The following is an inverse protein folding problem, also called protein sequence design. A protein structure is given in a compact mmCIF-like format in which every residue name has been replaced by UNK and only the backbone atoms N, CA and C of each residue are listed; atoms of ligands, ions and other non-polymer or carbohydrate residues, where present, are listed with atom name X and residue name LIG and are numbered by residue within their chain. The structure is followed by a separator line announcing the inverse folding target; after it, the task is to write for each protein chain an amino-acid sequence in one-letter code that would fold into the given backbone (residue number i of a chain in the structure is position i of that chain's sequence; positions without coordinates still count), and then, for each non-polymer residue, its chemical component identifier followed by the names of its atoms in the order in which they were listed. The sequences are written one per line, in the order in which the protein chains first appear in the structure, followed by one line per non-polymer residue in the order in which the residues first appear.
data_IF_631594033590
#
_entry.id   IF_631594033590
#
_cell.length_a   1.000
_cell.length_b   1.000
_cell.length_c   1.000
_cell.angle_alpha   90.00
_cell.angle_beta   90.00
_cell.angle_gamma   90.00
#
_symmetry.space_group_name_H-M   'P 1'
#
loop_
_entity.id
_entity.type
_entity.pdbx_description
1 polymer ?
#
# COMPACT_ATOMS: atom_id res chain seq x y z
N UNK A 1 -28.18 -4.31 24.73
CA UNK A 1 -28.83 -3.06 24.00
C UNK A 1 -27.53 -2.03 23.67
N UNK A 2 -26.72 -1.65 24.55
CA UNK A 2 -25.42 -0.79 24.35
C UNK A 2 -24.78 -0.96 23.37
N UNK A 3 -24.58 -2.39 22.85
CA UNK A 3 -23.71 -2.66 21.67
C UNK A 3 -24.29 -2.19 20.18
N UNK A 4 -25.61 -2.74 19.67
CA UNK A 4 -26.70 -2.02 18.79
C UNK A 4 -26.69 -0.37 18.97
N UNK A 5 -26.43 0.46 19.88
CA UNK A 5 -26.51 1.68 20.27
C UNK A 5 -25.12 2.38 19.24
N UNK A 6 -24.18 1.42 19.75
CA UNK A 6 -22.64 2.08 19.90
C UNK A 6 -22.39 1.88 18.16
N UNK A 7 -22.77 0.78 17.32
CA UNK A 7 -22.61 -0.22 16.08
C UNK A 7 -23.60 0.88 15.20
N UNK A 8 -24.89 1.40 15.70
CA UNK A 8 -25.20 2.28 15.12
C UNK A 8 -24.75 3.97 14.89
N UNK A 9 -24.48 4.54 15.68
CA UNK A 9 -23.37 5.70 16.07
C UNK A 9 -22.17 5.65 15.24
N UNK A 10 -21.64 4.06 15.16
CA UNK A 10 -20.28 4.29 14.39
C UNK A 10 -20.59 3.85 12.77
N UNK A 11 -21.86 3.86 12.39
CA UNK A 11 -22.17 3.67 11.39
C UNK A 11 -22.45 4.80 10.80
N UNK A 12 -23.44 6.34 11.80
CA UNK A 12 -23.30 7.09 11.27
C UNK A 12 -22.25 7.85 11.22
N UNK A 13 -21.36 8.17 12.28
CA UNK A 13 -19.73 8.68 11.73
C UNK A 13 -19.68 8.36 10.80
N UNK A 14 -19.01 6.96 10.43
CA UNK A 14 -18.47 6.34 9.37
C UNK A 14 -19.21 7.19 8.06
N UNK A 15 -20.07 7.30 7.66
CA UNK A 15 -20.94 8.43 6.92
C UNK A 15 -20.58 9.49 6.68
N UNK A 16 -20.58 10.77 7.88
CA UNK A 16 -20.19 11.79 7.82
C UNK A 16 -18.82 11.73 7.27
N UNK A 17 -18.38 11.02 7.66
CA UNK A 17 -16.79 10.91 7.27
C UNK A 17 -16.42 10.41 5.47
N UNK A 18 -17.20 9.68 5.13
CA UNK A 18 -16.96 9.66 3.71
C UNK A 18 -17.57 10.33 2.72
N UNK A 19 -19.20 11.35 3.28
CA UNK A 19 -19.07 12.35 3.03
C UNK A 19 -18.81 13.59 2.19
N UNK A 20 -18.07 14.00 3.85
CA UNK A 20 -17.09 15.01 3.87
C UNK A 20 -15.67 14.82 2.93
N UNK A 21 -15.44 13.36 2.66
CA UNK A 21 -14.53 13.50 2.03
C UNK A 21 -14.44 13.33 0.42
N UNK A 22 -15.51 13.27 0.16
CA UNK A 22 -16.56 12.83 -1.40
C UNK A 22 -16.27 14.75 -1.98
N UNK A 23 -16.45 15.39 -1.13
CA UNK A 23 -16.36 16.90 -1.42
C UNK A 23 -14.90 17.65 -1.27
N UNK A 24 -14.19 16.41 -0.98
CA UNK A 24 -12.89 17.21 -0.57
C UNK A 24 -11.52 16.54 -1.48
N UNK A 25 -11.96 15.62 -2.14
CA UNK A 25 -11.11 14.83 -2.56
C UNK A 25 -9.89 14.57 -4.15
N UNK A 26 -10.58 15.94 -4.40
CA UNK A 26 -10.19 16.58 -5.41
C UNK A 26 -8.73 17.86 -5.36
N UNK A 27 -8.89 17.86 -3.88
CA UNK A 27 -7.81 19.10 -3.39
C UNK A 27 -7.01 18.59 -2.97
N UNK A 28 -5.85 19.25 -3.31
CA UNK A 28 -4.59 19.28 -3.44
C UNK A 28 -4.11 18.62 -1.53
N UNK A 29 -4.72 19.64 -0.62
CA UNK A 29 -4.71 19.15 0.81
C UNK A 29 -5.01 18.00 1.13
N UNK A 30 -6.00 17.15 0.45
CA UNK A 30 -6.66 15.66 0.49
C UNK A 30 -5.78 14.99 -0.29
N UNK A 31 -5.03 15.05 -1.11
CA UNK A 31 -4.13 14.81 -1.74
C UNK A 31 -2.68 14.52 -1.30
N UNK A 32 -2.18 15.53 -0.26
CA UNK A 32 -1.02 15.29 0.24
C UNK A 32 -1.31 14.55 1.74
N UNK A 33 -2.51 14.23 2.23
CA UNK A 33 -3.08 13.89 3.63
C UNK A 33 -2.98 12.26 3.49
N UNK A 34 -3.65 12.33 2.06
CA UNK A 34 -3.70 10.55 1.72
C UNK A 34 -2.05 9.79 1.31
N UNK A 35 -1.33 10.56 1.05
CA UNK A 35 0.28 10.30 0.83
C UNK A 35 1.00 10.45 2.46
N UNK A 36 0.63 11.23 2.95
CA UNK A 36 1.18 11.82 4.55
C UNK A 36 0.28 12.54 5.25
N UNK A 37 -0.24 11.58 5.74
CA UNK A 37 -1.43 12.51 7.23
C UNK A 37 -0.35 13.53 7.78
N UNK A 38 0.05 14.67 7.22
CA UNK A 38 0.67 16.13 7.77
C UNK A 38 -0.61 16.92 8.26
N UNK A 39 -2.15 16.96 7.85
CA UNK A 39 -2.86 18.09 8.43
C UNK A 39 -3.31 17.40 10.04
N UNK A 40 -3.72 17.96 10.82
CA UNK A 40 -4.32 17.49 11.90
C UNK A 40 -6.22 17.01 11.17
N UNK A 41 -6.89 17.80 11.10
CA UNK A 41 -8.21 17.35 10.36
C UNK A 41 -8.19 16.50 8.93
N UNK A 42 -7.66 16.78 8.08
CA UNK A 42 -7.62 16.24 6.97
C UNK A 42 -6.85 14.72 6.75
N UNK A 43 -5.76 14.80 7.71
CA UNK A 43 -5.18 13.51 7.59
C UNK A 43 -5.97 12.67 8.57
N UNK A 44 -6.30 13.07 9.77
CA UNK A 44 -7.74 12.13 10.81
C UNK A 44 -9.15 11.39 9.79
N UNK A 45 -9.04 12.37 8.92
CA UNK A 45 -9.86 11.77 8.10
C UNK A 45 -9.60 10.57 6.74
N UNK A 46 -8.16 11.16 6.29
CA UNK A 46 -7.59 10.01 5.27
C UNK A 46 -7.34 9.17 5.93
N UNK A 47 -6.97 8.96 7.32
CA UNK A 47 -6.13 7.59 7.93
C UNK A 47 -7.69 7.12 7.95
N UNK A 48 -8.67 7.53 8.37
CA UNK A 48 -10.00 6.72 8.65
C UNK A 48 -10.86 6.05 7.52
N UNK A 49 -10.55 6.86 6.52
CA UNK A 49 -11.16 6.18 5.04
C UNK A 49 -10.27 4.95 4.41
N UNK A 50 -8.93 5.25 4.82
CA UNK A 50 -7.66 4.03 4.65
C UNK A 50 -7.89 2.81 5.22
N UNK A 51 -8.43 3.21 6.23
CA UNK A 51 -8.82 2.21 7.42
C UNK A 51 -9.88 1.20 7.03
N UNK A 52 -10.98 1.90 6.85
CA UNK A 52 -12.30 1.56 6.12
C UNK A 52 -12.49 0.76 4.96
N UNK A 53 -12.05 1.91 3.61
CA UNK A 53 -11.85 1.61 2.33
C UNK A 53 -11.10 0.19 2.09
N UNK A 54 -9.71 0.28 2.44
CA UNK A 54 -9.18 -0.82 2.14
C UNK A 54 -9.12 -2.24 2.20
N UNK A 55 -9.50 -2.24 3.79
CA UNK A 55 -9.49 -3.88 4.13
C UNK A 55 -9.69 -4.84 3.62
N UNK A 56 -10.77 -5.12 2.26
CA UNK A 56 -11.61 -5.82 1.63
C UNK A 56 -10.35 -6.48 0.63
N UNK A 57 -9.48 -5.04 0.05
CA UNK A 57 -9.02 -4.79 -0.90
C UNK A 57 -7.36 -5.81 -0.51
N UNK A 58 -6.93 -5.22 1.13
CA UNK A 58 -5.82 -5.82 1.79
C UNK A 58 -5.53 -7.00 1.64
N UNK A 59 -7.05 -7.50 2.09
CA UNK A 59 -6.90 -9.20 2.63
C UNK A 59 -6.92 -10.19 1.27
N UNK A 60 -7.78 -9.50 0.31
CA UNK A 60 -7.49 -10.49 -0.89
C UNK A 60 -6.06 -10.19 -1.59
N UNK A 61 -5.04 -8.79 -1.50
CA UNK A 61 -4.09 -8.94 -2.00
C UNK A 61 -2.97 -9.56 -1.31
N UNK A 62 -3.17 -9.78 0.07
CA UNK A 62 -1.83 -10.19 1.01
C UNK A 62 -2.57 -12.09 0.26
N UNK A 63 -3.88 -12.22 0.74
CA UNK A 63 -3.69 -13.99 0.02
C UNK A 63 -3.47 -14.24 -1.16
N UNK A 64 -3.80 -13.51 -2.45
CA UNK A 64 -2.69 -13.80 -3.13
C UNK A 64 -1.25 -13.21 -3.47
N UNK A 65 -0.59 -12.04 -2.42
CA UNK A 65 0.52 -12.57 -2.85
C UNK A 65 1.13 -13.94 -2.03
N UNK A 66 0.50 -15.02 -1.13
CA UNK A 66 0.89 -16.09 -0.92
C UNK A 66 2.36 -16.39 -0.27
N UNK A 67 1.92 -15.64 0.96
CA UNK A 67 3.61 -15.59 2.11
C UNK A 67 3.31 -17.30 2.45
N UNK A 68 4.64 -17.48 2.98
CA UNK A 68 4.60 -18.59 3.87
C UNK A 68 5.96 -18.21 4.61
N UNK A 69 6.22 -19.57 5.38
CA UNK A 69 7.28 -18.87 6.73
C UNK A 69 8.92 -18.95 5.99
N UNK A 70 9.06 -19.40 4.55
CA UNK A 70 10.33 -19.22 4.41
C UNK A 70 10.85 -17.29 3.64
N UNK A 71 9.87 -17.49 3.23
CA UNK A 71 9.38 -15.76 2.03
C UNK A 71 10.10 -14.66 3.61
N UNK A 72 11.35 -14.19 2.87
CA UNK A 72 11.51 -12.76 2.98
C UNK A 72 10.70 -11.91 2.96
N UNK A 73 9.65 -11.30 3.28
CA UNK A 73 8.90 -9.81 2.91
C UNK A 73 9.25 -8.81 3.00
N UNK A 74 9.07 -7.65 1.83
CA UNK A 74 8.87 -6.78 2.15
C UNK A 74 7.64 -5.24 1.90
N UNK A 75 7.23 -5.34 2.76
CA UNK A 75 6.26 -3.84 2.23
C UNK A 75 6.37 -2.32 2.53
N UNK A 76 5.91 -1.91 1.18
CA UNK A 76 6.45 -0.45 1.05
C UNK A 76 5.40 0.48 1.45
N UNK A 77 5.14 1.38 2.16
CA UNK A 77 3.75 2.40 3.05
C UNK A 77 2.83 1.45 3.11
N UNK A 78 3.17 0.73 4.46
CA UNK A 78 2.42 -0.25 5.05
C UNK A 78 1.34 0.90 5.89
N UNK A 79 1.42 2.10 5.92
CA UNK A 79 0.87 2.80 6.48
C UNK A 79 0.16 2.70 8.42
N UNK A 80 -1.09 1.94 8.49
CA UNK A 80 -1.46 1.37 9.86
C UNK A 80 -1.23 -0.35 10.25
N UNK A 81 -0.49 -0.63 8.88
CA UNK A 81 -0.51 -1.53 8.93
C UNK A 81 -1.41 -2.99 9.27
N UNK A 82 -2.56 -2.28 7.89
CA UNK A 82 -3.10 -3.56 7.85
C UNK A 82 -2.90 -5.06 6.94
N UNK A 83 -1.96 -5.06 5.94
CA UNK A 83 -1.58 -5.81 5.35
C UNK A 83 -0.79 -6.60 6.19
N UNK A 84 0.26 -5.97 7.10
CA UNK A 84 1.13 -6.55 7.88
C UNK A 84 0.22 -7.42 8.88
N UNK A 85 -0.80 -6.91 9.35
CA UNK A 85 -1.72 -7.92 10.33
C UNK A 85 -2.37 -9.38 9.86
N UNK A 86 -2.29 -9.30 8.35
CA UNK A 86 -2.61 -9.98 7.77
C UNK A 86 -1.17 -11.45 7.53
N UNK A 87 -0.15 -10.81 6.87
CA UNK A 87 0.85 -11.26 6.73
C UNK A 87 1.43 -11.87 7.92
N UNK A 88 1.69 -10.99 9.02
CA UNK A 88 2.07 -12.33 9.99
C UNK A 88 1.81 -13.32 10.45
N UNK A 89 0.44 -13.74 10.18
CA UNK A 89 -0.91 -15.10 10.13
C UNK A 89 -0.04 -16.28 9.23
N UNK A 90 1.17 -15.60 8.55
CA UNK A 90 1.61 -16.36 7.19
C UNK A 90 3.22 -17.07 8.42
N UNK A 91 3.42 -16.19 9.32
CA UNK A 91 4.89 -16.45 10.10
C UNK A 91 5.95 -16.27 9.39
N UNK A 92 6.15 -15.75 8.00
CA UNK A 92 7.18 -15.56 7.32
C UNK A 92 8.23 -15.26 8.26
N UNK A 93 9.96 -15.63 7.75
CA UNK A 93 10.83 -15.84 8.00
C UNK A 93 11.52 -14.77 8.37
N UNK A 94 10.87 -13.21 7.78
CA UNK A 94 11.32 -11.75 7.88
C UNK A 94 10.41 -11.07 7.48
N UNK A 95 10.22 -10.13 7.96
CA UNK A 95 9.26 -9.00 7.26
C UNK A 95 9.88 -7.27 7.45
N UNK A 96 10.21 -7.13 6.24
CA UNK A 96 10.50 -5.43 6.32
C UNK A 96 9.49 -4.32 6.03
N UNK A 97 9.31 -3.48 6.15
CA UNK A 97 8.39 -2.37 6.29
C UNK A 97 8.64 -0.87 6.28
N UNK A 98 8.77 0.10 5.18
CA UNK A 98 9.14 0.73 4.49
C UNK A 98 7.99 2.14 4.34
N UNK A 99 8.50 2.61 5.92
CA UNK A 99 7.24 4.05 6.30
C UNK A 99 7.66 5.26 6.46
N UNK A 100 7.79 6.29 5.43
CA UNK A 100 8.46 7.53 5.92
C UNK A 100 7.25 8.38 6.83
N UNK A 101 6.21 8.15 6.76
CA UNK A 101 5.34 8.95 8.06
C UNK A 101 5.86 8.54 9.55
N UNK A 102 6.26 9.56 10.23
CA UNK A 102 6.46 9.21 11.78
C UNK A 102 5.06 8.91 12.51
N UNK A 103 4.38 9.73 12.27
CA UNK A 103 2.60 9.14 12.66
C UNK A 103 2.47 7.53 12.86
N UNK A 104 2.76 7.22 11.52
CA UNK A 104 2.51 5.76 10.87
C UNK A 104 3.59 4.75 11.56
N UNK A 105 4.69 5.46 11.79
CA UNK A 105 6.07 4.39 12.29
C UNK A 105 5.33 4.20 13.74
N UNK A 106 5.09 4.94 14.55
CA UNK A 106 4.88 5.20 15.98
C UNK A 106 3.39 4.24 16.28
N UNK A 107 2.62 3.89 14.86
CA UNK A 107 1.29 2.97 15.18
C UNK A 107 1.93 1.78 15.08
N UNK A 108 2.98 1.68 13.80
CA UNK A 108 3.26 0.13 13.57
C UNK A 108 4.51 -0.12 14.87
N UNK A 109 5.35 0.50 15.46
CA UNK A 109 5.65 -0.05 16.75
C UNK A 109 5.19 -0.14 17.56
N UNK A 110 4.22 0.42 17.81
CA UNK A 110 3.34 0.06 18.92
C UNK A 110 2.73 -1.17 18.76
N UNK A 111 2.33 -1.71 17.70
CA UNK A 111 1.57 -3.02 17.20
C UNK A 111 1.97 -3.99 17.12
N UNK A 112 3.45 -4.31 16.72
CA UNK A 112 4.11 -4.86 16.24
C UNK A 112 5.21 -5.15 17.12
N UNK A 113 5.51 -4.53 18.19
CA UNK A 113 6.60 -4.86 19.32
C UNK A 113 7.08 -5.76 19.13
N UNK A 114 6.42 -6.66 19.76
CA UNK A 114 6.70 -8.68 19.53
C UNK A 114 6.95 -9.20 18.68
N UNK A 115 7.06 -8.74 17.38
CA UNK A 115 6.99 -9.44 15.87
C UNK A 115 8.42 -9.40 15.58
N UNK A 116 8.57 -10.15 14.63
CA UNK A 116 9.90 -9.92 13.65
C UNK A 116 9.46 -8.92 12.51
N UNK A 117 9.39 -7.83 12.62
CA UNK A 117 9.32 -7.10 11.79
C UNK A 117 9.97 -5.76 11.71
N UNK A 118 10.71 -5.58 10.85
CA UNK A 118 12.07 -4.33 10.79
C UNK A 118 11.01 -3.12 10.56
N UNK A 119 10.77 -1.93 10.95
CA UNK A 119 10.54 -0.78 11.01
C UNK A 119 11.25 0.33 10.51
N UNK A 120 11.39 0.73 9.46
CA UNK A 120 12.62 1.84 8.60
C UNK A 120 11.63 2.51 7.87
N UNK A 121 12.99 4.07 8.55
CA UNK A 121 12.55 5.28 8.26
C UNK A 121 13.68 5.81 7.02
N UNK A 122 13.10 4.88 5.98
CA UNK A 122 13.78 5.63 4.78
C UNK A 122 12.57 5.90 3.11
N UNK A 123 13.22 6.61 2.46
CA UNK A 123 12.67 6.62 1.22
C UNK A 123 13.31 5.53 0.63
N UNK A 124 11.92 4.71 0.07
CA UNK A 124 12.64 3.50 -0.69
C UNK A 124 13.69 3.68 -2.17
N UNK A 125 13.67 4.63 -2.70
CA UNK A 125 14.90 5.18 -3.63
C UNK A 125 16.29 4.38 -3.01
N UNK A 126 16.63 4.36 -2.34
CA UNK A 126 18.20 3.62 -1.40
C UNK A 126 18.09 1.84 -1.25
N UNK A 127 16.90 1.41 -1.15
CA UNK A 127 16.29 0.17 -0.30
C UNK A 127 17.73 -0.84 -0.18
N UNK A 128 18.51 -0.84 -1.48
CA UNK A 128 19.88 -1.46 -1.93
C UNK A 128 20.72 -1.55 -0.03
N UNK A 129 20.86 -0.18 0.01
CA UNK A 129 21.95 0.23 1.10
C UNK A 129 21.62 -0.40 2.79
N UNK A 130 20.13 -0.89 2.79
CA UNK A 130 19.64 -1.33 4.19
C UNK A 130 19.31 -2.90 3.95
N UNK A 131 19.01 -3.17 2.57
CA UNK A 131 18.20 -4.70 2.34
C UNK A 131 19.60 -5.11 1.20
N UNK A 132 19.60 -6.50 1.53
CA UNK A 132 20.66 -7.47 0.88
C UNK A 132 20.02 -7.69 -0.66
N UNK A 133 21.03 -6.95 -1.43
CA UNK A 133 20.94 -7.73 -2.92
C UNK A 133 20.25 -9.19 -3.17
N UNK A 134 19.25 -9.32 -3.94
CA UNK A 134 18.61 -10.51 -3.79
C UNK A 134 18.13 -11.39 -2.80
N UNK A 135 17.44 -10.72 -1.76
CA UNK A 135 17.09 -10.98 -0.42
C UNK A 135 15.40 -10.91 -0.37
N UNK A 136 15.09 -10.47 -0.94
CA UNK A 136 13.60 -9.95 -0.97
C UNK A 136 12.68 -11.43 -1.53
N UNK A 137 11.71 -12.11 -1.19
CA UNK A 137 10.76 -13.40 -2.04
C UNK A 137 9.96 -12.34 -2.25
N UNK A 138 8.64 -11.84 -1.64
CA UNK A 138 7.64 -11.18 -1.78
C UNK A 138 7.47 -9.69 -1.23
N UNK A 139 7.20 -8.80 -2.41
CA UNK A 139 7.21 -7.32 -2.25
C UNK A 139 5.73 -6.83 -2.26
N UNK A 140 5.76 -6.02 -1.23
CA UNK A 140 4.21 -5.60 -1.63
C UNK A 140 4.07 -3.87 -1.71
N UNK A 141 3.30 -3.72 -2.24
CA UNK A 141 2.52 -2.01 -2.84
C UNK A 141 1.15 -2.26 -2.83
N UNK A 142 0.53 -1.60 -1.72
CA UNK A 142 -0.83 -1.35 -1.95
C UNK A 142 -1.20 0.25 -2.05
N UNK A 143 -1.84 1.04 -2.60
CA UNK A 143 -2.14 2.26 -2.98
C UNK A 143 -1.04 3.27 -2.81
N UNK A 144 0.37 2.80 -3.30
CA UNK A 144 1.76 3.21 -2.80
C UNK A 144 2.23 3.59 -3.86
N UNK A 145 2.54 3.14 -5.15
CA UNK A 145 2.65 3.21 -6.48
C UNK A 145 2.91 4.61 -6.99
N UNK A 146 1.62 4.66 -6.60
CA UNK A 146 0.94 6.35 -7.51
C UNK A 146 2.35 7.66 -6.65
N UNK A 147 2.66 7.44 -5.67
CA UNK A 147 3.44 8.51 -5.22
C UNK A 147 4.73 8.80 -5.51
N UNK A 148 5.43 6.70 -5.95
CA UNK A 148 7.11 7.27 -6.08
C UNK A 148 7.29 8.05 -7.19
N UNK A 149 8.23 8.70 -7.60
CA UNK A 149 8.75 9.42 -8.27
C UNK A 149 10.12 10.55 -7.83
N UNK A 150 11.16 10.21 -9.44
CA UNK A 150 11.06 9.61 -10.52
C UNK A 150 10.43 7.93 -9.93
N UNK A 151 9.86 7.50 -11.00
CA UNK A 151 9.81 5.70 -10.42
C UNK A 151 10.59 4.83 -10.95
N UNK A 152 11.36 5.36 -11.75
CA UNK A 152 12.59 4.57 -12.21
C UNK A 152 13.28 4.22 -11.51
N UNK A 153 13.66 5.09 -10.58
CA UNK A 153 15.01 4.82 -9.50
C UNK A 153 14.12 3.61 -8.51
N UNK A 154 12.60 4.22 -8.68
CA UNK A 154 12.27 2.35 -7.27
C UNK A 154 12.59 1.16 -8.01
N UNK A 155 12.17 1.28 -9.06
CA UNK A 155 12.25 0.14 -10.26
C UNK A 155 13.44 -0.51 -10.07
N UNK A 156 14.19 -0.08 -9.98
CA UNK A 156 15.94 -0.20 -9.75
C UNK A 156 16.26 -0.58 -8.75
N UNK A 157 15.98 -0.52 -7.79
CA UNK A 157 15.99 -0.50 -5.96
C UNK A 157 15.44 -2.06 -6.36
N UNK A 158 14.04 -1.65 -6.46
CA UNK A 158 13.42 -3.04 -6.32
C UNK A 158 13.76 -4.34 -7.33
N UNK A 159 14.10 -3.98 -8.54
CA UNK A 159 15.27 -4.96 -9.14
C UNK A 159 16.40 -5.55 -8.64
N UNK A 160 17.38 -4.63 -7.81
CA UNK A 160 18.36 -5.29 -7.15
C UNK A 160 18.01 -6.20 -5.95
N UNK A 161 17.10 -5.65 -4.90
CA UNK A 161 16.73 -6.26 -3.81
C UNK A 161 15.66 -7.45 -4.27
N UNK A 162 15.26 -7.90 -5.00
CA UNK A 162 14.03 -8.71 -5.33
C UNK A 162 14.91 -9.89 -5.39
N UNK A 163 15.06 -11.30 -5.31
CA UNK A 163 15.05 -13.00 -5.16
C UNK A 163 15.34 -12.81 -7.04
N UNK A 164 15.82 -13.75 -7.17
CA UNK A 164 15.45 -14.48 -8.65
C UNK A 164 14.19 -14.58 -9.13
N UNK A 165 13.80 -15.80 -8.46
CA UNK A 165 12.21 -16.48 -8.20
C UNK A 165 11.54 -14.99 -7.08
N UNK A 166 11.84 -14.20 -7.31
CA UNK A 166 10.69 -13.43 -6.43
C UNK A 166 9.91 -12.71 -7.15
N UNK A 167 8.86 -11.92 -6.27
CA UNK A 167 7.81 -11.45 -7.14
C UNK A 167 7.11 -10.27 -6.33
N UNK A 168 7.06 -8.99 -7.18
CA UNK A 168 6.55 -8.14 -6.47
C UNK A 168 5.16 -8.23 -6.99
N UNK A 169 3.92 -8.00 -6.03
CA UNK A 169 2.33 -7.46 -6.12
C UNK A 169 1.86 -6.61 -6.10
N UNK A 170 1.53 -5.51 -6.35
CA UNK A 170 1.19 -3.88 -7.03
C UNK A 170 -0.36 -4.17 -6.49
N UNK A 171 -1.10 -3.83 -5.79
CA UNK A 171 -2.84 -3.14 -5.67
C UNK A 171 -2.76 -1.46 -6.07
N UNK A 172 -3.76 -1.53 -6.39
CA UNK A 172 -3.97 -0.15 -6.90
C UNK A 172 -5.79 0.25 -7.39
N UNK A 173 -6.17 1.10 -6.76
CA UNK A 173 -8.07 1.60 -7.29
C UNK A 173 -7.57 2.76 -7.76
N UNK A 174 -6.95 2.69 -9.54
CA UNK A 174 -6.95 3.92 -10.69
C UNK A 174 -8.10 4.31 -11.35
N UNK A 175 -9.40 3.75 -10.57
CA UNK A 175 -10.39 4.50 -11.60
C UNK A 175 -10.80 5.53 -9.96
N UNK A 176 -10.37 5.19 -9.04
CA UNK A 176 -10.69 6.11 -8.14
C UNK A 176 -9.77 7.65 -7.67
N UNK A 177 -8.55 7.33 -8.79
CA UNK A 177 -7.23 8.72 -8.24
C UNK A 177 -7.26 9.29 -9.93
N UNK A 178 -7.88 8.84 -10.96
CA UNK A 178 -7.65 9.46 -12.29
C UNK A 178 -7.83 10.61 -11.83
N UNK A 179 -8.68 11.59 -11.22
CA UNK A 179 -8.94 12.88 -11.07
C UNK A 179 -8.35 13.82 -9.91
N UNK A 180 -7.83 12.88 -9.59
CA UNK A 180 -6.59 13.47 -8.39
C UNK A 180 -5.47 14.27 -8.66
N UNK A 181 -5.26 14.99 -7.98
CA UNK A 181 -3.84 15.85 -8.18
C UNK A 181 -2.60 15.33 -8.68
N UNK A 182 -2.70 15.49 -9.68
CA UNK A 182 -1.50 15.00 -10.22
C UNK A 182 0.17 15.11 -9.86
N UNK A 183 0.43 16.35 -9.25
CA UNK A 183 1.57 16.61 -9.00
C UNK A 183 1.80 15.77 -7.56
N UNK A 184 0.82 15.13 -7.12
CA UNK A 184 0.83 14.20 -5.54
C UNK A 184 0.87 12.51 -6.15
N UNK A 185 0.17 12.41 -7.23
CA UNK A 185 -0.46 11.31 -8.01
C UNK A 185 0.24 11.05 -9.49
N UNK A 186 1.34 10.89 -9.08
CA UNK A 186 2.29 10.83 -10.14
C UNK A 186 1.93 9.75 -11.39
N UNK A 187 2.05 8.66 -10.76
CA UNK A 187 1.59 6.84 -11.47
C UNK A 187 0.19 6.78 -11.54
N UNK A 188 -0.68 8.00 -11.78
CA UNK A 188 -2.31 7.57 -11.97
C UNK A 188 -3.05 7.10 -12.94
N UNK A 189 -2.10 7.02 -14.32
CA UNK A 189 -2.76 6.59 -15.56
C UNK A 189 -2.09 5.17 -15.76
N UNK A 190 -3.11 4.41 -15.95
CA UNK A 190 -2.38 2.68 -15.23
C UNK A 190 -1.99 1.99 -16.85
N UNK A 191 -2.02 2.48 -18.27
CA UNK A 191 -1.66 2.10 -19.57
C UNK A 191 -0.50 2.31 -19.49
N UNK A 192 0.30 3.86 -19.23
CA UNK A 192 1.79 4.30 -19.00
C UNK A 192 2.95 3.80 -17.96
N UNK A 193 1.69 3.35 -16.64
CA UNK A 193 2.76 2.68 -15.82
C UNK A 193 2.68 1.24 -16.12
N UNK A 194 1.92 0.63 -16.82
CA UNK A 194 1.92 -0.93 -17.37
C UNK A 194 3.55 -0.93 -18.06
N UNK A 195 3.38 0.01 -19.19
CA UNK A 195 4.12 0.47 -20.29
C UNK A 195 5.65 0.35 -19.71
N UNK A 196 5.94 1.21 -18.39
CA UNK A 196 7.25 1.91 -17.95
C UNK A 196 7.24 -0.01 -16.84
N UNK A 197 6.23 -0.64 -16.50
CA UNK A 197 7.07 -1.39 -16.07
C UNK A 197 7.70 -2.46 -16.87
N UNK A 198 7.04 -2.53 -18.03
CA UNK A 198 7.20 -3.71 -18.81
C UNK A 198 9.08 -3.44 -18.97
N UNK A 199 9.28 -2.09 -18.90
CA UNK A 199 10.69 -2.02 -19.09
C UNK A 199 12.00 -2.47 -18.29
N UNK A 200 11.65 -2.96 -16.82
CA UNK A 200 12.25 -3.31 -16.04
C UNK A 200 11.76 -4.41 -15.76
N UNK A 201 10.50 -4.95 -15.99
CA UNK A 201 10.36 -6.27 -15.01
C UNK A 201 9.11 -7.44 -16.09
N UNK A 202 9.11 -8.68 -15.98
CA UNK A 202 7.44 -9.67 -16.69
C UNK A 202 6.50 -8.87 -16.03
N UNK A 203 5.46 -8.11 -16.46
CA UNK A 203 4.04 -7.72 -15.90
C UNK A 203 3.09 -8.74 -16.59
N UNK A 204 2.13 -9.06 -15.50
CA UNK A 204 0.44 -9.17 -15.67
C UNK A 204 0.32 -8.71 -14.63
N UNK A 205 -0.92 -8.30 -15.24
CA UNK A 205 -1.75 -7.19 -15.02
C UNK A 205 -3.61 -7.68 -14.36
N UNK A 206 -4.18 -8.21 -13.47
CA UNK A 206 -5.77 -8.14 -13.72
C UNK A 206 -6.06 -7.33 -13.21
N UNK A 207 -7.44 -7.31 -13.45
CA UNK A 207 -8.44 -6.64 -12.50
C UNK A 207 -9.53 -7.05 -11.62
N UNK A 208 -9.44 -7.18 -10.58
CA UNK A 208 -10.27 -7.80 -9.65
C UNK A 208 -11.17 -7.22 -9.36
N UNK A 209 -12.88 -8.13 -9.86
CA UNK A 209 -13.76 -7.58 -9.53
C UNK A 209 -14.37 -7.57 -8.25
N UNK A 210 -15.19 -6.77 -7.24
CA UNK A 210 -15.84 -7.02 -6.38
C UNK A 210 -17.39 -6.40 -6.22
N UNK A 211 -18.13 -6.61 -5.27
CA UNK A 211 -19.38 -6.18 -5.44
C UNK A 211 -20.15 -5.18 -5.93
N UNK A 212 -19.52 -4.10 -6.13
CA UNK A 212 -19.47 -2.86 -6.38
C UNK A 212 -18.49 -1.94 -7.36
N UNK A 213 -18.40 -1.20 -8.27
CA UNK A 213 -17.54 -0.54 -9.55
C UNK A 213 -16.64 0.20 -8.28
N UNK A 214 -16.93 0.56 -7.09
CA UNK A 214 -16.07 1.05 -6.10
C UNK A 214 -14.98 -0.05 -5.66
N UNK A 215 -15.25 -1.05 -5.54
CA UNK A 215 -14.48 -2.08 -5.02
C UNK A 215 -13.52 -2.65 -6.10
N UNK A 216 -13.40 -2.43 -7.04
CA UNK A 216 -13.05 -2.85 -8.64
C UNK A 216 -11.45 -2.12 -8.07
N UNK A 217 -10.16 -3.18 -8.21
CA UNK A 217 -8.73 -2.63 -8.16
C UNK A 217 -7.88 -3.68 -8.98
N UNK A 218 -7.02 -2.79 -9.94
CA UNK A 218 -5.92 -3.63 -10.28
C UNK A 218 -5.05 -4.45 -9.48
N UNK A 219 -4.08 -5.48 -10.00
CA UNK A 219 -3.77 -6.44 -9.57
C UNK A 219 -2.76 -6.51 -10.22
N UNK A 220 -1.50 -5.66 -10.18
CA UNK A 220 -0.22 -6.27 -11.29
C UNK A 220 0.87 -6.82 -10.19
N UNK A 221 1.66 -7.90 -11.20
CA UNK A 221 2.22 -8.70 -10.71
C UNK A 221 3.77 -8.62 -11.66
N UNK A 222 4.73 -8.60 -10.52
CA UNK A 222 6.19 -8.50 -11.63
C UNK A 222 7.06 -9.14 -11.31
N UNK A 223 7.34 -9.77 -12.49
CA UNK A 223 8.82 -10.70 -12.03
C UNK A 223 9.88 -10.22 -12.35
N UNK A 224 10.90 -10.85 -12.50
CA UNK A 224 12.53 -10.80 -13.44
C UNK A 224 12.54 -11.43 -14.63
N UNK A 225 13.03 -10.98 -15.73
CA UNK A 225 12.94 -11.85 -16.51
C UNK A 225 13.83 -13.33 -16.16
N UNK A 226 13.93 -14.14 -16.66
CA UNK A 226 14.52 -15.59 -16.77
C UNK A 226 15.90 -15.04 -18.03
#
# INVERSE_FOLDING_TARGET
MANKTKVFFLKKYNFLIVFIFNKLKFTKIMAENMREPRHFFFGFIAKKLMDISNRKMIKSTVQRLSVDKTDTVLEIGPGNGQALDEIVKSDPKKIYAIEISKVFRNVLEAKFKNKNIDIINIDAKNLSKIIKIGSIDKLLLINVIYFLDPLEIYLEEFKKILHQDGMILIAGRYSMIQNFNKKVFKNSEIDYLIEMLGRYFVVECDIINSETQKSKYHLIKLKKSR
#
